data_IF_551501105614
#
_entry.id   IF_551501105614
#
_cell.length_a   1.000
_cell.length_b   1.000
_cell.length_c   1.000
_cell.angle_alpha   90.00
_cell.angle_beta   90.00
_cell.angle_gamma   90.00
#
_symmetry.space_group_name_H-M   'P 1'
#
loop_
_entity.id
_entity.type
_entity.pdbx_description
1 polymer ?
#
# COMPACT_ATOMS: atom_id res chain seq x y z
N UNK A 1 2.49 -85.45 25.84
CA UNK A 1 3.32 -84.81 24.75
C UNK A 1 2.10 -83.71 24.33
N UNK A 2 1.76 -82.58 25.04
CA UNK A 2 0.52 -81.76 24.97
C UNK A 2 0.36 -80.35 25.16
N UNK A 3 1.76 -79.77 25.44
CA UNK A 3 1.96 -78.46 26.09
C UNK A 3 2.26 -77.54 24.61
N UNK A 4 2.76 -77.93 23.76
CA UNK A 4 2.76 -76.89 22.56
C UNK A 4 1.84 -76.20 21.68
N UNK A 5 0.45 -76.30 22.27
CA UNK A 5 -0.51 -75.86 21.16
C UNK A 5 -0.95 -74.90 21.84
N UNK A 6 -1.04 -74.24 23.61
CA UNK A 6 -1.23 -73.25 24.46
C UNK A 6 -0.78 -72.10 24.41
N UNK A 7 0.85 -72.03 24.26
CA UNK A 7 1.19 -70.97 23.77
C UNK A 7 1.74 -70.46 22.77
N UNK A 8 1.66 -71.00 21.79
CA UNK A 8 1.18 -70.60 20.33
C UNK A 8 -0.40 -69.57 20.62
N UNK A 9 -1.23 -69.90 20.75
CA UNK A 9 -2.25 -69.36 20.74
C UNK A 9 -2.65 -68.34 21.78
N UNK A 10 -1.83 -68.32 22.65
CA UNK A 10 -1.38 -67.20 23.73
C UNK A 10 -1.11 -66.15 22.99
N UNK A 11 0.16 -66.63 22.20
CA UNK A 11 1.31 -65.42 21.41
C UNK A 11 0.83 -64.61 19.71
N UNK A 12 -0.73 -65.53 19.47
CA UNK A 12 -1.45 -65.20 18.65
C UNK A 12 -2.39 -64.20 19.17
N UNK A 13 -2.83 -64.48 20.14
CA UNK A 13 -3.66 -63.98 20.57
C UNK A 13 -3.21 -62.04 21.96
N UNK A 14 -2.13 -62.14 21.97
CA UNK A 14 -1.42 -60.79 22.53
C UNK A 14 -1.11 -60.11 21.15
N UNK A 15 -0.61 -60.82 20.12
CA UNK A 15 -0.46 -60.24 19.04
C UNK A 15 -1.75 -59.56 18.50
N UNK A 16 -2.84 -60.08 18.03
CA UNK A 16 -4.09 -59.57 17.69
C UNK A 16 -3.90 -58.39 18.49
N UNK A 17 -4.08 -58.34 20.00
CA UNK A 17 -4.67 -57.25 20.78
C UNK A 17 -3.59 -56.61 20.62
N UNK A 18 -2.69 -56.44 20.78
CA UNK A 18 -1.61 -54.80 20.09
C UNK A 18 -1.87 -54.48 18.86
N UNK A 19 -2.27 -54.83 17.73
CA UNK A 19 -2.36 -54.75 16.17
C UNK A 19 -3.90 -54.20 16.64
N UNK A 20 -4.77 -54.06 17.60
CA UNK A 20 -6.24 -53.51 17.28
C UNK A 20 -6.38 -52.48 18.29
N UNK A 21 -5.13 -52.13 19.07
CA UNK A 21 -4.99 -51.05 20.37
C UNK A 21 -3.93 -50.14 19.26
N UNK A 22 -3.02 -50.31 18.75
CA UNK A 22 -2.46 -49.61 17.56
C UNK A 22 -3.45 -48.81 16.62
N UNK A 23 -4.29 -49.50 16.21
CA UNK A 23 -5.08 -49.07 15.04
C UNK A 23 -5.89 -48.03 15.26
N UNK A 24 -6.15 -47.89 16.81
CA UNK A 24 -7.42 -46.91 17.42
C UNK A 24 -6.38 -45.53 17.73
N UNK A 25 -5.19 -45.32 17.48
CA UNK A 25 -4.39 -44.42 17.95
C UNK A 25 -4.21 -43.04 16.09
N UNK A 26 -4.39 -43.85 15.34
CA UNK A 26 -3.88 -43.26 13.60
C UNK A 26 -4.92 -42.26 12.96
N UNK A 27 -5.84 -42.67 13.45
CA UNK A 27 -7.52 -41.90 12.38
C UNK A 27 -7.98 -40.58 12.84
N UNK A 28 -8.22 -40.69 14.04
CA UNK A 28 -9.13 -39.39 14.73
C UNK A 28 -7.79 -38.39 15.30
N UNK A 29 -6.40 -38.92 15.36
CA UNK A 29 -5.89 -38.00 16.15
C UNK A 29 -5.86 -36.17 15.81
N UNK A 30 -5.22 -36.84 14.52
CA UNK A 30 -4.80 -35.47 13.89
C UNK A 30 -6.34 -34.31 13.75
N UNK A 31 -7.34 -35.11 13.37
CA UNK A 31 -8.57 -33.81 13.47
C UNK A 31 -8.82 -33.65 14.71
N UNK A 32 -8.62 -34.10 15.86
CA UNK A 32 -8.58 -33.76 17.82
C UNK A 32 -7.61 -32.57 17.87
N UNK A 33 -6.47 -32.57 17.13
CA UNK A 33 -5.22 -31.76 17.06
C UNK A 33 -5.48 -30.67 15.99
N UNK A 34 -6.65 -30.75 15.41
CA UNK A 34 -7.17 -30.00 14.03
C UNK A 34 -5.31 -29.40 13.20
N UNK A 35 -4.23 -30.58 12.98
CA UNK A 35 -3.47 -30.97 12.19
C UNK A 35 -3.84 -30.44 10.47
N UNK A 36 -5.06 -30.92 10.53
CA UNK A 36 -5.56 -30.45 8.69
C UNK A 36 -5.82 -28.66 8.84
N UNK A 37 -4.82 -28.28 7.96
CA UNK A 37 -4.62 -26.93 7.52
C UNK A 37 -5.86 -26.44 7.08
N UNK A 38 -7.22 -26.06 7.58
CA UNK A 38 -8.08 -25.10 6.76
C UNK A 38 -7.93 -23.64 6.83
N UNK A 39 -6.92 -23.86 5.65
CA UNK A 39 -6.55 -22.30 5.24
C UNK A 39 -8.14 -21.45 5.77
N UNK A 40 -8.38 -20.32 6.37
CA UNK A 40 -9.20 -19.48 6.65
C UNK A 40 -9.67 -18.35 5.30
N UNK A 41 -10.92 -18.31 4.72
CA UNK A 41 -11.28 -17.50 3.26
C UNK A 41 -10.57 -16.60 3.12
N UNK A 42 -9.38 -16.55 2.53
CA UNK A 42 -8.68 -15.31 2.64
C UNK A 42 -9.83 -13.84 1.45
N UNK A 43 -10.93 -14.83 0.79
CA UNK A 43 -11.70 -13.81 -0.13
C UNK A 43 -13.16 -13.36 0.66
N UNK A 44 -12.99 -13.83 1.92
CA UNK A 44 -14.26 -13.78 2.75
C UNK A 44 -14.42 -11.86 2.92
N UNK A 45 -15.52 -11.27 2.07
CA UNK A 45 -15.33 -9.92 2.36
C UNK A 45 -16.68 -9.49 3.46
N UNK A 46 -16.32 -8.75 4.64
CA UNK A 46 -16.78 -8.65 5.46
C UNK A 46 -17.54 -7.37 5.20
N UNK A 47 -19.06 -7.65 4.84
CA UNK A 47 -19.68 -5.93 4.84
C UNK A 47 -19.55 -4.89 6.09
N UNK A 48 -18.59 -3.91 5.08
CA UNK A 48 -19.00 -2.65 6.38
C UNK A 48 -20.68 -1.73 6.40
N UNK A 49 -20.63 -1.40 7.38
CA UNK A 49 -22.04 -0.65 7.77
C UNK A 49 -21.86 0.61 6.59
N UNK A 50 -22.90 0.50 6.15
CA UNK A 50 -23.13 1.68 5.24
C UNK A 50 -22.67 3.64 5.81
N UNK A 51 -21.70 3.96 5.22
CA UNK A 51 -21.30 5.45 5.88
C UNK A 51 -22.35 6.29 5.71
N UNK A 52 -22.80 6.91 6.48
CA UNK A 52 -23.69 8.23 6.47
C UNK A 52 -22.89 8.89 6.00
N UNK A 53 -23.08 9.92 5.05
CA UNK A 53 -22.54 11.25 4.60
C UNK A 53 -23.34 11.85 5.68
N UNK A 54 -22.73 12.76 6.37
CA UNK A 54 -23.70 13.99 6.84
C UNK A 54 -23.83 15.28 6.18
N UNK A 55 -25.24 15.49 6.65
CA UNK A 55 -25.61 16.89 5.98
C UNK A 55 -24.59 18.06 6.31
N UNK A 56 -24.01 18.32 5.27
CA UNK A 56 -23.46 20.09 5.03
C UNK A 56 -21.97 20.05 4.26
N UNK A 57 -21.54 20.50 3.19
CA UNK A 57 -20.89 20.08 2.26
C UNK A 57 -20.50 21.84 1.70
N UNK A 58 -21.41 22.98 2.40
CA UNK A 58 -21.67 24.49 1.60
C UNK A 58 -19.93 25.31 2.47
N UNK A 59 -19.04 24.67 2.93
CA UNK A 59 -17.93 24.92 3.06
C UNK A 59 -17.46 25.19 1.86
N UNK A 60 -17.06 26.30 1.08
CA UNK A 60 -16.13 26.93 -0.14
C UNK A 60 -14.89 26.51 0.12
N UNK A 61 -14.58 25.08 -0.47
CA UNK A 61 -13.05 24.98 -0.17
C UNK A 61 -11.93 26.15 0.00
N UNK A 62 -11.15 25.60 0.86
CA UNK A 62 -10.36 26.75 1.33
C UNK A 62 -9.54 26.66 0.08
N UNK A 63 -9.59 28.43 -0.53
CA UNK A 63 -8.45 28.64 -1.03
C UNK A 63 -7.02 28.35 -0.94
N UNK A 64 -6.55 27.45 -2.01
CA UNK A 64 -5.25 26.06 -1.66
C UNK A 64 -4.19 27.22 -2.08
N UNK A 65 -4.20 28.44 -1.30
CA UNK A 65 -2.93 29.41 -0.91
C UNK A 65 -1.57 28.74 -0.47
N UNK A 66 -1.70 27.27 -0.88
CA UNK A 66 -0.28 26.70 0.13
C UNK A 66 -0.27 25.18 -0.80
N UNK A 67 0.48 25.23 -1.75
CA UNK A 67 0.89 23.70 -2.31
C UNK A 67 1.21 22.66 -0.89
N UNK A 68 0.17 21.99 -1.13
CA UNK A 68 -0.09 20.71 -0.30
C UNK A 68 1.69 20.09 -0.53
N UNK A 69 2.82 20.33 0.17
CA UNK A 69 3.88 19.55 -0.11
C UNK A 69 3.83 18.28 -0.21
N UNK A 70 3.68 17.82 -0.90
CA UNK A 70 4.14 16.16 -0.35
C UNK A 70 4.61 15.64 1.13
N UNK A 71 3.86 15.50 2.46
CA UNK A 71 4.76 15.72 3.62
C UNK A 71 5.71 14.89 3.87
N UNK A 72 6.89 15.06 3.40
CA UNK A 72 8.08 14.47 3.53
C UNK A 72 7.56 13.17 5.19
N UNK A 73 8.60 12.21 4.54
CA UNK A 73 7.64 11.26 5.69
C UNK A 73 8.39 11.40 7.21
N UNK A 74 7.25 11.00 7.80
CA UNK A 74 7.68 11.53 9.48
C UNK A 74 9.08 11.79 10.11
N UNK A 75 9.42 10.58 9.93
CA UNK A 75 10.94 10.43 10.47
C UNK A 75 11.76 11.50 9.79
N UNK A 76 12.00 12.07 7.84
CA UNK A 76 12.52 12.94 7.76
C UNK A 76 12.72 14.54 8.41
N UNK A 77 11.22 14.72 8.54
CA UNK A 77 10.87 15.86 9.43
C UNK A 77 11.50 15.77 10.49
N UNK A 78 10.95 14.96 11.28
CA UNK A 78 12.13 14.73 12.58
C UNK A 78 13.56 14.84 12.58
N UNK A 79 14.17 14.10 11.58
CA UNK A 79 15.59 14.24 11.34
C UNK A 79 16.24 15.92 10.85
N UNK A 80 15.60 16.61 10.37
CA UNK A 80 15.65 18.13 9.91
C UNK A 80 15.15 18.95 10.62
N UNK A 81 14.43 18.68 11.98
CA UNK A 81 14.05 19.72 13.44
C UNK A 81 15.41 19.37 14.16
N UNK A 82 15.61 17.78 14.10
CA UNK A 82 16.70 17.80 15.10
C UNK A 82 17.93 18.21 14.73
N UNK A 83 18.04 18.07 13.31
CA UNK A 83 19.83 18.48 13.23
C UNK A 83 19.87 19.84 12.46
N UNK A 84 18.76 20.27 12.02
CA UNK A 84 19.04 21.33 11.36
C UNK A 84 18.88 21.80 9.71
N UNK A 85 19.29 20.41 9.12
CA UNK A 85 20.02 19.85 8.18
C UNK A 85 18.75 19.93 7.30
N UNK A 86 18.87 20.56 6.17
CA UNK A 86 17.99 19.95 4.50
C UNK A 86 18.37 19.18 4.24
N UNK A 87 17.65 17.59 4.35
CA UNK A 87 17.67 16.48 4.18
C UNK A 87 17.66 16.16 3.04
N UNK A 88 18.87 16.15 1.66
CA UNK A 88 18.95 15.94 0.28
C UNK A 88 18.10 14.61 0.35
N UNK A 89 17.22 14.31 -0.76
CA UNK A 89 15.99 13.41 -1.22
C UNK A 89 17.48 12.37 -1.23
N UNK A 90 18.76 12.45 -2.20
CA UNK A 90 19.76 11.72 -2.83
C UNK A 90 20.52 10.71 -1.43
N UNK A 91 20.67 11.47 -0.55
CA UNK A 91 21.04 10.84 0.62
C UNK A 91 20.37 9.66 1.50
N UNK A 92 18.73 9.94 1.12
CA UNK A 92 18.05 8.95 1.51
C UNK A 92 17.43 7.99 0.64
N UNK A 93 17.62 8.62 -1.03
CA UNK A 93 17.37 6.62 -1.52
C UNK A 93 18.14 5.77 -1.63
N UNK A 94 17.40 4.63 -1.80
CA UNK A 94 18.07 3.35 -2.01
C UNK A 94 18.99 3.23 -3.51
N UNK A 95 19.70 2.21 -2.77
CA UNK A 95 20.72 2.15 -4.29
C UNK A 95 19.47 1.72 -6.09
N UNK A 96 18.47 1.33 -5.17
CA UNK A 96 17.87 0.77 -6.85
C UNK A 96 17.15 1.76 -7.43
N UNK A 97 16.70 2.85 -6.15
CA UNK A 97 16.10 4.78 -6.37
C UNK A 97 17.02 5.45 -7.28
N UNK A 98 18.63 5.58 -6.74
CA UNK A 98 19.06 6.46 -7.20
C UNK A 98 19.77 5.51 -8.78
N UNK A 99 19.73 4.17 -8.92
CA UNK A 99 19.78 4.31 -10.50
C UNK A 99 18.79 4.17 -11.79
N UNK A 100 17.70 4.47 -10.96
CA UNK A 100 16.60 4.31 -11.49
C UNK A 100 16.16 6.01 -11.72
N UNK A 101 17.23 6.55 -10.64
CA UNK A 101 17.00 8.72 -10.73
C UNK A 101 17.83 8.83 -11.99
N UNK A 102 18.79 8.02 -11.69
CA UNK A 102 20.20 8.85 -12.63
C UNK A 102 19.86 8.08 -14.07
N UNK A 103 19.25 7.33 -14.78
CA UNK A 103 18.07 6.91 -16.09
C UNK A 103 17.54 7.90 -16.33
N UNK A 104 16.45 8.62 -15.53
CA UNK A 104 15.50 9.27 -15.81
C UNK A 104 16.38 10.66 -16.28
N UNK A 105 17.54 11.14 -15.74
CA UNK A 105 18.05 12.61 -15.51
C UNK A 105 17.36 13.53 -14.62
N UNK A 106 16.66 13.15 -13.67
CA UNK A 106 15.88 13.65 -12.56
C UNK A 106 17.13 14.41 -11.61
N UNK A 107 17.36 15.85 -11.90
CA UNK A 107 18.11 16.25 -11.33
C UNK A 107 16.92 16.60 -10.22
N UNK A 108 17.22 16.81 -8.69
CA UNK A 108 16.79 16.90 -7.67
C UNK A 108 16.51 18.31 -7.42
N UNK A 109 17.20 19.46 -7.99
CA UNK A 109 16.61 21.09 -8.32
C UNK A 109 15.50 21.09 -8.94
N UNK A 110 14.95 20.25 -9.37
CA UNK A 110 13.96 20.30 -10.18
C UNK A 110 12.50 20.46 -9.15
N UNK A 111 12.55 20.37 -7.58
CA UNK A 111 11.89 20.18 -6.77
C UNK A 111 10.71 21.26 -6.64
N UNK A 112 10.94 22.49 -7.26
CA UNK A 112 9.86 23.35 -7.61
C UNK A 112 8.91 23.39 -8.76
N UNK A 113 8.83 22.10 -9.96
CA UNK A 113 8.51 22.07 -10.98
C UNK A 113 7.00 22.85 -10.94
N UNK A 114 6.06 22.66 -10.70
CA UNK A 114 5.12 23.28 -10.23
C UNK A 114 4.80 24.74 -10.13
N UNK A 115 5.55 25.52 -9.14
CA UNK A 115 5.68 26.57 -9.19
C UNK A 115 6.39 27.51 -10.44
N UNK A 116 7.73 27.07 -10.50
CA UNK A 116 8.04 27.30 -12.02
C UNK A 116 6.46 27.22 -13.00
N UNK A 117 6.07 26.08 -13.34
CA UNK A 117 4.73 26.17 -14.68
C UNK A 117 3.60 27.23 -13.50
N UNK A 118 3.20 27.22 -12.35
CA UNK A 118 2.67 28.40 -12.11
C UNK A 118 2.84 29.57 -12.90
N UNK A 119 4.25 30.09 -12.21
CA UNK A 119 4.81 31.44 -12.88
C UNK A 119 4.98 31.40 -14.22
N UNK A 120 5.81 30.67 -14.79
CA UNK A 120 5.20 30.75 -16.28
C UNK A 120 4.27 30.29 -16.97
N UNK A 121 2.59 30.13 -16.09
CA UNK A 121 1.66 30.10 -16.57
C UNK A 121 0.91 31.63 -16.44
N UNK A 122 1.43 31.99 -15.47
CA UNK A 122 0.80 33.53 -15.23
C UNK A 122 1.48 34.59 -15.90
N UNK A 123 2.23 34.26 -16.88
CA UNK A 123 2.74 35.46 -17.84
C UNK A 123 1.15 35.93 -18.41
N UNK A 124 0.26 36.79 -18.24
CA UNK A 124 -0.43 37.19 -19.15
C UNK A 124 -0.13 38.00 -20.33
N UNK A 125 0.63 37.33 -21.79
CA UNK A 125 0.90 38.49 -22.49
C UNK A 125 -0.18 39.49 -22.85
N UNK A 126 -0.29 40.60 -22.09
CA UNK A 126 -1.00 41.92 -22.84
C UNK A 126 -1.03 42.38 -24.18
N UNK A 127 -1.58 41.62 -25.04
CA UNK A 127 -1.43 42.19 -26.31
C UNK A 127 -1.79 44.01 -25.98
N UNK A 128 -1.13 44.52 -27.18
CA UNK A 128 -1.24 46.16 -27.13
C UNK A 128 -2.48 46.84 -27.25
N UNK A 129 -2.77 47.61 -26.09
CA UNK A 129 -4.54 48.09 -26.20
C UNK A 129 -4.11 48.69 -27.39
N UNK A 130 -3.26 49.49 -28.22
CA UNK A 130 -3.37 50.00 -29.34
C UNK A 130 -4.26 49.01 -30.29
N UNK A 131 -3.60 48.22 -30.53
CA UNK A 131 -3.96 47.20 -31.60
C UNK A 131 -5.26 46.75 -31.49
N UNK A 132 -5.53 46.24 -30.48
CA UNK A 132 -7.03 45.63 -29.97
C UNK A 132 -7.80 46.93 -30.15
N UNK A 133 -7.97 47.85 -29.73
CA UNK A 133 -9.03 49.02 -29.56
C UNK A 133 -9.33 49.45 -30.98
N UNK A 134 -8.26 49.61 -31.98
CA UNK A 134 -8.38 49.84 -33.60
C UNK A 134 -8.51 48.26 -34.25
N UNK A 135 -8.63 46.96 -33.81
CA UNK A 135 -9.59 45.47 -34.42
C UNK A 135 -11.20 46.16 -33.98
N UNK A 136 -11.43 46.35 -32.71
CA UNK A 136 -12.47 46.70 -32.11
C UNK A 136 -13.43 47.31 -33.11
N UNK A 137 -12.96 48.49 -33.03
CA UNK A 137 -13.13 49.81 -33.92
C UNK A 137 -13.45 49.89 -35.22
N UNK A 138 -12.41 49.25 -35.64
CA UNK A 138 -12.84 49.19 -37.24
C UNK A 138 -13.76 47.56 -37.48
N UNK A 139 -14.45 47.29 -36.65
CA UNK A 139 -15.74 45.74 -36.70
C UNK A 139 -16.51 46.61 -36.81
N UNK A 140 -17.07 47.79 -36.17
CA UNK A 140 -18.04 48.32 -36.03
C UNK A 140 -18.86 49.35 -37.24
N UNK A 141 -18.37 49.23 -38.45
CA UNK A 141 -18.56 49.90 -39.35
C UNK A 141 -19.58 49.28 -40.24
N UNK A 142 -20.62 49.30 -39.68
CA UNK A 142 -22.14 49.79 -40.55
C UNK A 142 -23.30 50.60 -40.02
#
# INVERSE_FOLDING_TARGET
>A
MTDFKMNRGINILGLLCLTLTVSACGSGLSDAFAYKKNPPDEFAILKKQPLIIPPDYSLKPPNEAGSKIARASTRVEAEQILTGREVDINEIASDGEREILDRVGSNPSQNNVRAKIQNDGNNVISKDKAVTEKLILNTTGE
#
